data_IF_454656887570
#
_entry.id   IF_454656887570
#
_cell.length_a   1.000
_cell.length_b   1.000
_cell.length_c   1.000
_cell.angle_alpha   90.00
_cell.angle_beta   90.00
_cell.angle_gamma   90.00
#
_symmetry.space_group_name_H-M   'P 1'
#
loop_
_entity.id
_entity.type
_entity.pdbx_description
1 polymer ?
#
# COMPACT_ATOMS: atom_id res chain seq x y z
N UNK A 1 2.75 14.68 29.95
CA UNK A 1 2.93 13.66 28.79
C UNK A 1 1.32 13.31 28.53
N UNK A 2 1.25 14.47 27.54
CA UNK A 2 -0.42 14.87 26.79
C UNK A 2 -1.39 13.43 26.12
N UNK A 3 -1.72 12.71 27.13
CA UNK A 3 -3.22 12.09 26.68
C UNK A 3 -4.16 12.56 25.41
N UNK A 4 -3.79 13.73 25.39
CA UNK A 4 -4.80 14.15 24.31
C UNK A 4 -3.59 14.11 23.12
N UNK A 5 -2.35 14.13 22.67
CA UNK A 5 -1.41 13.52 21.64
C UNK A 5 -2.01 12.40 21.34
N UNK A 6 -1.78 11.03 22.17
CA UNK A 6 -1.94 9.94 21.82
C UNK A 6 -3.41 9.18 21.70
N UNK A 7 -4.46 10.12 21.95
CA UNK A 7 -5.89 10.06 21.33
C UNK A 7 -5.92 10.08 19.85
N UNK A 8 -5.10 12.03 19.61
CA UNK A 8 -5.13 12.06 18.47
C UNK A 8 -4.30 11.33 17.60
N UNK A 9 -3.35 11.25 17.95
CA UNK A 9 -2.27 9.62 17.40
C UNK A 9 -3.08 8.77 16.74
N UNK A 10 -4.05 8.40 17.86
CA UNK A 10 -4.82 7.06 17.85
C UNK A 10 -5.59 7.07 16.45
N UNK A 11 -6.41 8.18 16.23
CA UNK A 11 -7.49 8.61 15.07
C UNK A 11 -7.10 9.13 14.13
N UNK A 12 -5.60 9.69 14.30
CA UNK A 12 -5.31 9.72 12.27
C UNK A 12 -4.58 8.66 12.13
N UNK A 13 -4.19 7.78 12.94
CA UNK A 13 -4.21 6.39 12.14
C UNK A 13 -5.02 5.40 12.05
N UNK A 14 -6.20 5.85 12.68
CA UNK A 14 -7.32 4.99 12.62
C UNK A 14 -8.08 5.23 10.83
N UNK A 15 -8.30 6.41 11.20
CA UNK A 15 -8.22 7.44 9.16
C UNK A 15 -7.77 7.30 8.57
N UNK A 16 -6.09 6.95 8.66
CA UNK A 16 -4.99 6.63 7.63
C UNK A 16 -5.51 5.50 7.13
N UNK A 17 -5.52 4.29 8.12
CA UNK A 17 -6.00 2.65 8.02
C UNK A 17 -7.39 2.57 6.97
N UNK A 18 -7.87 3.19 7.62
CA UNK A 18 -9.32 3.26 6.68
C UNK A 18 -9.10 4.06 5.31
N UNK A 19 -8.70 4.85 5.29
CA UNK A 19 -8.33 5.01 3.45
C UNK A 19 -7.76 4.22 2.26
N UNK A 20 -6.78 3.66 3.60
CA UNK A 20 -5.60 2.27 3.05
C UNK A 20 -6.63 1.52 2.29
N UNK A 21 -7.50 1.23 3.61
CA UNK A 21 -8.81 0.28 3.16
C UNK A 21 -9.86 0.28 2.41
N UNK A 22 -9.74 1.62 1.89
CA UNK A 22 -11.21 1.66 0.79
C UNK A 22 -10.26 2.14 -0.42
N UNK A 23 -9.05 2.35 -1.01
CA UNK A 23 -8.35 2.06 -1.70
C UNK A 23 -8.05 0.67 -2.48
N UNK A 24 -7.47 -0.49 -1.03
CA UNK A 24 -7.79 -1.59 -1.56
C UNK A 24 -8.90 -2.05 -1.85
N UNK A 25 -10.30 -1.92 -1.11
CA UNK A 25 -11.35 -2.35 -1.76
C UNK A 25 -11.77 -1.92 -3.36
N UNK A 26 -11.04 -0.77 -3.77
CA UNK A 26 -11.46 -0.48 -5.13
C UNK A 26 -10.78 -1.35 -6.24
N UNK A 27 -9.29 -2.18 -5.86
CA UNK A 27 -8.44 -3.08 -6.42
C UNK A 27 -9.05 -4.26 -6.76
N UNK A 28 -8.92 -4.57 -7.99
CA UNK A 28 -9.16 -5.94 -8.95
C UNK A 28 -8.35 -7.06 -7.54
N UNK A 29 -9.49 -7.54 -7.50
CA UNK A 29 -8.87 -9.13 -6.13
C UNK A 29 -7.46 -9.65 -6.28
N UNK A 30 -6.98 -9.89 -7.83
CA UNK A 30 -5.31 -9.94 -7.85
C UNK A 30 -4.45 -9.20 -7.79
N UNK A 31 -4.66 -7.87 -7.94
CA UNK A 31 -3.69 -6.99 -7.49
C UNK A 31 -4.32 -6.43 -6.08
N UNK A 32 -5.17 -6.59 -5.78
CA UNK A 32 -4.80 -6.87 -4.13
C UNK A 32 -3.84 -7.80 -3.32
N UNK A 33 -4.73 -9.01 -3.79
CA UNK A 33 -3.41 -9.85 -3.25
C UNK A 33 -2.03 -9.93 -3.17
N UNK A 34 -1.47 -9.10 -4.93
CA UNK A 34 -0.11 -8.78 -4.61
C UNK A 34 0.22 -8.02 -4.04
N UNK A 35 -0.45 -6.67 -4.21
CA UNK A 35 0.05 -5.72 -3.26
C UNK A 35 -0.32 -6.29 -1.47
N UNK A 36 -0.94 -6.98 -1.20
CA UNK A 36 -1.05 -7.31 0.12
C UNK A 36 0.62 -8.10 0.61
N UNK A 37 0.53 -8.88 -0.21
CA UNK A 37 1.94 -10.19 -0.22
C UNK A 37 3.46 -8.82 -0.08
N UNK A 38 3.02 -7.81 -0.70
CA UNK A 38 4.49 -7.23 -1.22
C UNK A 38 4.68 -6.20 0.02
N UNK A 39 3.40 -5.73 0.08
CA UNK A 39 3.63 -4.10 1.54
C UNK A 39 3.05 -4.87 2.44
N UNK A 40 2.45 -5.07 2.95
CA UNK A 40 1.96 -5.34 4.45
C UNK A 40 2.44 -7.16 4.98
N UNK A 41 2.75 -7.91 4.17
CA UNK A 41 3.64 -9.15 4.41
C UNK A 41 5.01 -9.32 4.00
N UNK A 42 5.68 -7.87 3.39
CA UNK A 42 7.10 -7.83 3.55
C UNK A 42 7.38 -8.73 2.28
N UNK A 43 7.09 -9.38 1.51
CA UNK A 43 7.32 -10.59 0.44
C UNK A 43 8.04 -9.73 -0.92
N UNK A 44 9.00 -10.45 -1.25
CA UNK A 44 10.15 -10.15 -2.62
C UNK A 44 9.30 -10.86 -3.76
N UNK A 45 9.03 -9.42 -4.91
CA UNK A 45 8.41 -9.97 -5.73
C UNK A 45 8.80 -11.01 -6.46
N UNK A 46 10.09 -11.58 -6.40
CA UNK A 46 10.49 -13.13 -6.77
C UNK A 46 9.70 -14.16 -6.05
N UNK A 47 9.45 -14.06 -4.76
CA UNK A 47 9.01 -14.76 -4.01
C UNK A 47 7.27 -14.81 -4.35
N UNK A 48 6.91 -13.75 -4.11
CA UNK A 48 4.89 -14.03 -4.92
C UNK A 48 5.01 -14.41 -6.62
N UNK A 49 6.18 -14.00 -7.40
CA UNK A 49 5.92 -15.18 -8.43
C UNK A 49 6.39 -16.40 -8.30
N UNK A 50 7.16 -17.01 -7.78
CA UNK A 50 7.12 -18.06 -7.23
C UNK A 50 5.36 -18.96 -6.69
N UNK A 51 4.88 -18.52 -5.99
CA UNK A 51 4.04 -18.82 -4.85
C UNK A 51 2.40 -18.36 -5.83
N UNK A 52 2.71 -17.66 -6.45
CA UNK A 52 1.60 -17.83 -7.72
C UNK A 52 1.48 -18.28 -9.10
N UNK A 53 2.48 -18.43 -9.18
CA UNK A 53 2.91 -19.42 -10.54
C UNK A 53 2.86 -18.26 -12.28
N UNK A 54 3.25 -16.99 -11.63
CA UNK A 54 3.47 -16.06 -12.82
C UNK A 54 4.77 -15.10 -12.72
N UNK A 55 4.96 -14.67 -13.67
CA UNK A 55 5.87 -13.80 -13.72
C UNK A 55 6.66 -12.88 -13.02
N UNK A 56 7.43 -12.46 -12.51
CA UNK A 56 7.75 -11.24 -11.93
C UNK A 56 7.18 -9.75 -12.56
N UNK A 57 7.43 -9.90 -14.11
CA UNK A 57 6.99 -8.63 -14.83
C UNK A 57 5.39 -8.48 -14.42
N UNK A 58 4.41 -9.73 -14.18
CA UNK A 58 3.34 -9.83 -13.72
C UNK A 58 2.81 -9.25 -12.58
N UNK A 59 3.92 -9.44 -11.73
CA UNK A 59 3.78 -8.82 -10.25
C UNK A 59 4.01 -7.38 -10.20
N UNK A 60 5.05 -6.95 -10.81
CA UNK A 60 5.36 -6.21 -11.12
C UNK A 60 4.34 -4.72 -11.26
N UNK A 61 3.48 -5.22 -12.58
CA UNK A 61 3.00 -4.36 -13.24
C UNK A 61 1.18 -4.67 -12.30
N UNK A 62 0.67 -5.53 -11.92
CA UNK A 62 -0.16 -5.70 -10.15
C UNK A 62 0.15 -4.56 -9.30
N UNK A 63 0.79 -4.57 -9.09
CA UNK A 63 1.78 -3.58 -7.78
C UNK A 63 1.90 -2.36 -8.88
N UNK A 64 2.50 -1.95 -10.06
CA UNK A 64 2.03 -0.43 -10.60
C UNK A 64 0.92 0.05 -10.27
N UNK A 65 -0.30 -0.71 -11.16
CA UNK A 65 -1.40 -0.35 -11.27
C UNK A 65 -1.98 -0.13 -9.77
N UNK A 66 -1.81 -0.77 -8.90
CA UNK A 66 -2.37 -0.75 -7.20
C UNK A 66 -2.40 0.47 -6.75
N UNK A 67 -0.19 0.74 -6.88
CA UNK A 67 0.15 2.28 -6.83
C UNK A 67 -0.28 3.22 -7.44
N UNK A 68 -0.94 3.01 -8.89
CA UNK A 68 -1.74 4.40 -9.32
C UNK A 68 -3.18 4.36 -9.24
N UNK A 69 -3.90 3.51 -8.55
CA UNK A 69 -5.60 4.03 -7.80
C UNK A 69 -4.75 4.62 -6.76
N UNK A 70 -4.16 4.27 -5.80
CA UNK A 70 -3.62 4.64 -4.40
C UNK A 70 -2.93 6.26 -5.31
N UNK A 71 -2.42 6.62 -6.06
CA UNK A 71 -1.90 7.85 -6.27
C UNK A 71 -3.20 8.63 -7.09
N UNK A 72 -4.04 7.90 -7.36
CA UNK A 72 -5.36 8.69 -8.00
C UNK A 72 -6.48 9.22 -6.65
N UNK A 73 -6.89 8.19 -6.31
CA UNK A 73 -7.14 8.67 -4.57
C UNK A 73 -6.30 9.50 -3.65
N UNK A 74 -5.32 10.00 -3.73
CA UNK A 74 -4.63 11.09 -2.96
C UNK A 74 -4.28 12.03 -3.84
N UNK A 75 -4.73 11.82 -5.19
CA UNK A 75 -4.77 13.26 -5.48
C UNK A 75 -6.21 13.89 -5.03
N UNK A 76 -7.06 13.71 -4.33
CA UNK A 76 -8.05 14.17 -3.77
C UNK A 76 -8.05 14.55 -2.17
N UNK A 77 -6.80 13.71 -2.06
CA UNK A 77 -6.58 14.28 -0.08
C UNK A 77 -5.22 13.97 -0.14
N UNK A 78 -4.40 15.50 0.16
CA UNK A 78 -2.58 15.16 -0.08
C UNK A 78 -2.01 14.78 1.29
N UNK A 79 -2.55 14.24 2.14
CA UNK A 79 -1.88 13.64 3.35
C UNK A 79 -1.46 12.51 3.29
N UNK A 80 -1.83 11.42 1.70
CA UNK A 80 -1.71 10.03 2.15
C UNK A 80 -0.73 10.01 0.84
N UNK A 81 -0.44 11.11 0.56
CA UNK A 81 0.77 11.33 -0.68
C UNK A 81 2.18 10.85 -0.23
N UNK A 82 2.60 11.49 0.36
CA UNK A 82 4.08 11.59 1.50
C UNK A 82 3.88 9.77 2.19
N UNK A 83 2.69 9.83 2.84
CA UNK A 83 3.14 8.01 3.11
C UNK A 83 3.79 7.36 2.07
N UNK A 84 2.71 7.33 0.72
CA UNK A 84 3.02 6.71 -0.42
C UNK A 84 4.68 7.04 -0.87
N UNK A 85 4.58 8.08 -1.05
CA UNK A 85 6.20 8.38 -1.02
C UNK A 85 7.09 7.58 -1.06
N UNK A 86 7.59 8.04 0.49
CA UNK A 86 8.04 7.15 1.87
C UNK A 86 7.75 5.37 1.43
N UNK A 87 6.86 5.17 0.95
CA UNK A 87 6.93 3.21 0.49
C UNK A 87 7.12 3.20 -0.42
N UNK A 88 7.08 3.90 -1.59
CA UNK A 88 7.93 3.65 -2.95
C UNK A 88 9.18 4.08 -2.50
N UNK A 89 10.11 4.83 -2.15
CA UNK A 89 11.41 5.54 -2.40
C UNK A 89 12.08 4.49 -1.29
N UNK A 90 11.52 4.04 -0.03
CA UNK A 90 12.20 3.48 1.63
C UNK A 90 12.16 1.88 1.46
N UNK A 91 11.67 1.39 0.46
CA UNK A 91 11.59 0.07 0.35
C UNK A 91 12.22 -0.68 -0.87
N UNK A 92 12.94 0.50 -1.30
CA UNK A 92 13.68 -0.13 -3.02
C UNK A 92 15.21 -0.71 -2.54
N UNK A 93 15.26 -0.92 -1.89
CA UNK A 93 16.84 -2.02 -1.98
C UNK A 93 16.62 -2.63 -0.62
N UNK A 94 16.08 -4.33 -0.68
CA UNK A 94 17.05 -5.47 0.26
C UNK A 94 16.05 -6.74 -0.49
#
# INVERSE_FOLDING_TARGET
>A
MNLINDAEHELLYNELRRQIDDVLDTLPERSKQIFTMSRLEGMKNREIAEQLGISIKVVERHISRALSTFKDFAANQPDIALILSFMIWGYGNY
#
